data_IF_777368232510
#
_entry.id   IF_777368232510
#
_cell.length_a   1.000
_cell.length_b   1.000
_cell.length_c   1.000
_cell.angle_alpha   90.00
_cell.angle_beta   90.00
_cell.angle_gamma   90.00
#
_symmetry.space_group_name_H-M   'P 1'
#
loop_
_entity.id
_entity.type
_entity.pdbx_description
1 polymer ?
#
# COMPACT_ATOMS: atom_id res chain seq x y z
N UNK A 1 -7.65 -15.53 15.11
CA UNK A 1 -8.27 -14.04 15.76
C UNK A 1 -9.18 -13.84 13.95
N UNK A 2 -10.00 -13.67 13.76
CA UNK A 2 -10.27 -13.37 11.75
C UNK A 2 -9.57 -12.11 11.39
N UNK A 3 -9.54 -11.17 12.75
CA UNK A 3 -8.92 -9.63 12.08
C UNK A 3 -7.30 -9.75 11.97
N UNK A 4 -6.66 -11.09 12.17
CA UNK A 4 -5.54 -11.28 12.12
C UNK A 4 -5.32 -12.09 11.18
N UNK A 5 -5.84 -13.26 10.54
CA UNK A 5 -5.94 -13.41 9.49
C UNK A 5 -6.18 -12.45 8.26
N UNK A 6 -7.33 -11.83 8.43
CA UNK A 6 -7.35 -10.83 7.76
C UNK A 6 -5.72 -9.59 7.14
N UNK A 7 -5.75 -9.55 8.40
CA UNK A 7 -4.06 -9.08 8.10
C UNK A 7 -2.99 -9.31 7.81
N UNK A 8 -3.09 -11.02 7.59
CA UNK A 8 -1.78 -11.68 7.31
C UNK A 8 -1.84 -12.01 6.01
N UNK A 9 -3.22 -11.76 4.97
CA UNK A 9 -3.40 -12.26 3.69
C UNK A 9 -2.69 -11.33 3.08
N UNK A 10 -1.85 -11.80 2.45
CA UNK A 10 -1.00 -10.90 1.13
C UNK A 10 -2.04 -10.65 -0.14
N UNK A 11 -3.20 -10.83 -0.57
CA UNK A 11 -4.29 -10.72 -1.38
C UNK A 11 -4.99 -9.68 -0.54
N UNK A 12 -5.49 -9.51 0.54
CA UNK A 12 -6.23 -8.20 1.09
C UNK A 12 -4.93 -7.34 1.08
N UNK A 13 -3.59 -7.49 1.63
CA UNK A 13 -2.86 -6.42 1.38
C UNK A 13 -2.74 -5.80 -0.02
N UNK A 14 -2.42 -6.56 -1.16
CA UNK A 14 -2.46 -6.09 -2.87
C UNK A 14 -4.01 -5.07 -2.64
N UNK A 15 -5.11 -6.11 -2.47
CA UNK A 15 -6.61 -4.94 -2.49
C UNK A 15 -6.06 -3.25 -2.19
N UNK A 16 -5.37 -3.64 -1.12
CA UNK A 16 -5.48 -2.04 -0.29
C UNK A 16 -4.69 -1.53 -0.95
N UNK A 17 -3.60 -2.03 -1.17
CA UNK A 17 -2.36 -1.43 -2.64
C UNK A 17 -3.36 -0.75 -3.44
N UNK A 18 -3.84 -1.50 -4.41
CA UNK A 18 -4.66 -1.57 -5.16
C UNK A 18 -5.59 -0.17 -5.33
N UNK A 19 -6.27 0.31 -4.23
CA UNK A 19 -7.03 0.93 -3.73
C UNK A 19 -6.24 2.59 -4.00
N UNK A 20 -5.02 2.75 -2.94
CA UNK A 20 -3.66 3.18 -3.24
C UNK A 20 -3.29 4.10 -4.86
N UNK A 21 -3.21 2.78 -5.76
CA UNK A 21 -2.43 3.08 -6.57
C UNK A 21 -3.68 3.64 -7.57
N UNK A 22 -4.99 3.17 -7.61
CA UNK A 22 -5.97 3.68 -8.68
C UNK A 22 -6.14 5.37 -8.27
N UNK A 23 -5.95 5.37 -6.79
CA UNK A 23 -6.47 6.59 -6.61
C UNK A 23 -5.09 7.53 -7.24
N UNK A 24 -3.95 7.33 -6.96
CA UNK A 24 -3.03 8.14 -7.59
C UNK A 24 -2.74 8.23 -8.96
N UNK A 25 -3.34 6.96 -9.75
CA UNK A 25 -3.88 7.26 -11.04
C UNK A 25 -4.60 8.70 -11.18
N UNK A 26 -5.83 8.88 -10.64
CA UNK A 26 -6.98 9.54 -10.78
C UNK A 26 -5.57 11.40 -10.30
N UNK A 27 -4.96 11.06 -8.92
CA UNK A 27 -4.26 12.55 -9.01
C UNK A 27 -3.20 12.68 -10.30
N UNK A 28 -2.41 11.33 -10.93
CA UNK A 28 -2.14 11.59 -12.06
C UNK A 28 -2.42 12.57 -13.12
N UNK A 29 -3.85 12.11 -14.12
CA UNK A 29 -4.20 13.13 -14.39
C UNK A 29 -5.00 14.29 -14.20
N UNK A 30 -5.35 14.49 -12.47
CA UNK A 30 -5.93 15.46 -11.89
C UNK A 30 -5.47 16.59 -11.72
N UNK A 31 -4.42 16.51 -10.99
CA UNK A 31 -3.32 17.34 -10.44
C UNK A 31 -1.81 17.35 -10.54
N UNK A 32 -0.91 15.99 -10.88
CA UNK A 32 0.27 16.07 -11.09
C UNK A 32 0.86 16.03 -11.90
N UNK A 33 0.11 15.60 -13.23
CA UNK A 33 0.22 15.05 -14.54
C UNK A 33 0.82 13.92 -14.85
N UNK A 34 0.37 13.91 -16.07
CA UNK A 34 0.53 12.59 -16.88
C UNK A 34 1.98 11.77 -16.25
N UNK A 35 3.42 12.84 -16.53
CA UNK A 35 4.28 12.16 -15.82
C UNK A 35 4.73 11.49 -14.38
N UNK A 36 3.64 11.89 -13.62
CA UNK A 36 4.01 11.46 -12.57
C UNK A 36 3.62 9.64 -12.64
N UNK A 37 2.58 9.08 -13.45
CA UNK A 37 2.66 7.53 -13.93
C UNK A 37 3.58 6.95 -14.01
N UNK A 38 4.42 7.24 -13.92
CA UNK A 38 6.32 6.80 -14.45
C UNK A 38 6.32 5.97 -13.15
N UNK A 39 5.87 6.91 -11.64
CA UNK A 39 6.29 6.38 -10.71
C UNK A 39 4.82 5.21 -9.98
N UNK A 40 3.72 5.85 -10.73
CA UNK A 40 2.71 5.43 -10.09
C UNK A 40 2.72 3.77 -10.60
N UNK A 41 2.81 3.27 -11.95
CA UNK A 41 2.26 2.29 -12.73
C UNK A 41 3.39 0.68 -12.28
N UNK A 42 4.70 1.10 -12.62
CA UNK A 42 5.30 0.22 -11.57
C UNK A 42 5.01 -0.25 -10.52
N UNK A 43 5.02 0.26 -9.51
CA UNK A 43 4.14 0.37 -7.94
C UNK A 43 2.84 -1.25 -8.60
N UNK A 44 2.45 -0.41 -8.80
CA UNK A 44 0.61 -1.13 -9.84
C UNK A 44 1.13 -2.50 -10.01
N UNK A 45 2.49 -2.48 -10.99
CA UNK A 45 3.13 -4.10 -11.32
C UNK A 45 2.98 -4.81 -10.25
N UNK A 46 4.54 -3.96 -9.27
CA UNK A 46 4.63 -5.14 -8.22
C UNK A 46 3.38 -5.46 -7.27
N UNK A 47 2.71 -4.68 -7.25
CA UNK A 47 1.34 -4.93 -6.52
C UNK A 47 0.64 -6.19 -6.77
N UNK A 48 0.25 -6.16 -8.34
CA UNK A 48 -0.44 -7.41 -9.04
C UNK A 48 0.60 -8.29 -8.68
N UNK A 49 1.87 -8.09 -9.22
CA UNK A 49 2.68 -9.53 -8.92
C UNK A 49 2.29 -10.08 -7.60
N UNK A 50 2.07 -9.04 -6.86
CA UNK A 50 2.08 -10.04 -5.19
C UNK A 50 0.69 -10.54 -4.96
N UNK A 51 -0.17 -9.77 -5.46
CA UNK A 51 -1.45 -10.68 -5.76
C UNK A 51 -1.55 -11.82 -6.21
N UNK A 52 -0.84 -12.13 -7.47
CA UNK A 52 -1.26 -13.62 -8.21
C UNK A 52 0.19 -14.43 -7.93
N UNK A 53 1.11 -13.84 -7.38
CA UNK A 53 2.09 -15.08 -7.21
C UNK A 53 2.68 -15.64 -5.70
N UNK A 54 1.74 -14.63 -4.60
CA UNK A 54 1.87 -14.91 -3.20
C UNK A 54 3.15 -15.47 -3.13
N UNK A 55 2.84 -16.07 -1.72
CA UNK A 55 4.27 -16.74 -1.41
C UNK A 55 5.79 -15.46 -0.78
N UNK A 56 7.02 -16.16 -0.99
CA UNK A 56 7.57 -15.12 -0.27
C UNK A 56 8.34 -14.45 -1.45
N UNK A 57 7.83 -15.00 -2.81
CA UNK A 57 8.09 -14.22 -4.06
C UNK A 57 7.28 -12.37 -4.06
N UNK A 58 6.21 -13.39 -3.52
CA UNK A 58 4.92 -11.84 -3.61
C UNK A 58 4.99 -10.73 -2.95
N UNK A 59 5.74 -11.57 -1.21
CA UNK A 59 5.61 -10.96 -0.38
C UNK A 59 7.00 -9.63 -0.57
N UNK A 60 8.39 -10.32 -1.03
CA UNK A 60 9.10 -9.39 -2.20
C UNK A 60 9.16 -8.51 -2.61
N UNK A 61 8.15 -8.56 -3.70
CA UNK A 61 7.13 -8.12 -4.38
C UNK A 61 6.64 -6.80 -4.15
N UNK A 62 5.96 -7.44 -2.59
CA UNK A 62 4.73 -5.81 -2.09
C UNK A 62 5.58 -5.04 -0.94
N UNK A 63 7.19 -5.52 -0.82
CA UNK A 63 8.06 -5.08 0.15
C UNK A 63 8.74 -3.71 -0.54
N UNK A 64 8.51 -3.78 -2.00
CA UNK A 64 8.81 -2.60 -2.42
C UNK A 64 8.32 -1.61 -2.38
N UNK A 65 7.04 -1.97 -3.00
CA UNK A 65 6.28 -0.40 -2.28
C UNK A 65 6.39 0.29 -0.80
N UNK A 66 6.17 -1.07 -0.18
CA UNK A 66 5.84 -0.66 0.87
C UNK A 66 7.12 0.01 1.97
N UNK A 67 8.52 -0.25 1.26
CA UNK A 67 9.68 0.68 2.04
C UNK A 67 9.21 1.80 1.10
N UNK A 68 8.98 2.19 -0.15
CA UNK A 68 8.63 3.63 -1.10
C UNK A 68 7.81 4.25 0.07
N UNK A 69 6.63 3.61 0.66
CA UNK A 69 5.07 4.70 1.63
C UNK A 69 6.14 4.98 2.86
N UNK A 70 7.20 4.16 3.19
CA UNK A 70 7.76 4.75 4.16
C UNK A 70 8.16 5.91 4.37
N UNK A 71 8.95 6.07 3.13
CA UNK A 71 9.41 7.14 3.21
C UNK A 71 8.43 8.48 3.28
N UNK A 72 7.36 8.54 3.02
CA UNK A 72 6.25 9.01 2.89
C UNK A 72 5.28 9.03 4.36
N UNK A 73 5.75 8.29 5.34
CA UNK A 73 5.21 8.16 6.65
C UNK A 73 4.64 9.34 7.56
N UNK A 74 6.39 10.35 7.36
CA UNK A 74 6.73 11.32 8.95
C UNK A 74 5.68 12.97 7.98
N UNK A 75 5.40 12.80 6.42
CA UNK A 75 4.33 13.81 6.21
C UNK A 75 3.25 13.69 6.43
N UNK A 76 3.08 12.35 6.61
CA UNK A 76 0.82 12.06 6.74
C UNK A 76 0.89 12.35 8.02
N UNK A 77 2.47 11.33 8.87
CA UNK A 77 1.81 12.10 10.22
C UNK A 77 1.41 13.31 10.70
N UNK A 78 2.53 14.01 10.34
CA UNK A 78 2.56 15.54 10.56
C UNK A 78 1.30 16.42 9.87
N UNK A 79 0.69 15.85 8.76
CA UNK A 79 -0.38 16.48 8.24
C UNK A 79 -1.71 16.37 9.26
N UNK A 80 -1.24 14.92 9.80
CA UNK A 80 -2.80 14.37 10.94
C UNK A 80 -2.64 15.22 12.35
N UNK A 81 -1.32 14.74 12.53
CA UNK A 81 -1.19 16.02 13.86
C UNK A 81 -1.70 17.35 13.95
N UNK A 82 -1.13 18.11 12.93
CA UNK A 82 -1.53 19.50 12.72
C UNK A 82 -2.78 20.11 12.40
N UNK A 83 -3.66 18.92 11.47
CA UNK A 83 -4.76 19.11 10.91
C UNK A 83 -4.72 19.89 9.56
N UNK A 84 -3.74 19.68 9.12
CA UNK A 84 -3.32 20.11 7.62
C UNK A 84 -3.62 20.04 6.52
N UNK A 85 -4.84 20.68 5.73
CA UNK A 85 -5.11 19.54 4.56
C UNK A 85 -4.19 19.42 3.84
N UNK A 86 -3.85 18.38 2.67
CA UNK A 86 -3.09 18.54 1.32
C UNK A 86 -3.02 19.41 0.56
N UNK A 87 -2.34 20.43 0.06
CA UNK A 87 -2.38 21.65 -1.25
C UNK A 87 -3.65 20.73 -2.24
N UNK A 88 -3.11 19.69 -2.78
CA UNK A 88 -2.96 19.02 -4.05
C UNK A 88 -4.41 18.44 -4.05
N UNK A 89 -4.84 17.47 -2.78
CA UNK A 89 -6.07 16.62 -2.66
C UNK A 89 -7.18 17.38 -1.72
N UNK A 90 -6.75 18.54 -0.72
CA UNK A 90 -7.35 19.11 -0.02
C UNK A 90 -7.60 17.87 1.19
N UNK A 91 -8.97 18.29 1.55
CA UNK A 91 -9.67 17.22 3.06
C UNK A 91 -9.69 15.73 2.58
N UNK A 92 -9.64 15.43 1.60
CA UNK A 92 -9.23 14.15 1.11
C UNK A 92 -8.10 13.34 2.21
N UNK A 93 -7.60 13.96 1.83
CA UNK A 93 -5.91 13.59 3.00
C UNK A 93 -6.12 13.12 4.27
N UNK A 94 -7.50 13.71 4.90
CA UNK A 94 -7.67 13.20 5.96
C UNK A 94 -8.31 11.81 6.14
N UNK A 95 -8.93 11.49 4.57
CA UNK A 95 -9.03 9.98 4.79
C UNK A 95 -7.83 9.04 4.30
N UNK A 96 -6.70 9.57 3.22
CA UNK A 96 -6.28 8.70 2.48
C UNK A 96 -4.79 8.46 3.18
N UNK A 97 -4.54 9.76 4.41
CA UNK A 97 -3.49 9.33 5.06
C UNK A 97 -3.39 8.33 5.93
N UNK A 98 -4.71 7.43 6.88
CA UNK A 98 -4.64 6.98 7.64
C UNK A 98 -5.08 5.67 6.78
N UNK A 99 -6.00 5.94 5.70
CA UNK A 99 -6.22 4.62 4.90
C UNK A 99 -4.42 4.43 4.48
N UNK A 100 -3.15 4.96 4.14
CA UNK A 100 -2.43 5.14 4.25
C UNK A 100 -1.55 4.00 5.44
N UNK A 101 -1.50 4.70 6.37
CA UNK A 101 -0.78 4.38 7.35
C UNK A 101 -1.57 2.31 7.75
N UNK A 102 -3.00 2.07 7.28
CA UNK A 102 -3.28 1.25 7.28
C UNK A 102 -2.82 0.13 6.02
N UNK A 103 -2.52 0.71 5.14
CA UNK A 103 -1.86 -0.41 3.92
C UNK A 103 -0.47 -0.33 4.27
N UNK A 104 0.27 0.33 4.83
CA UNK A 104 1.10 -0.02 5.08
C UNK A 104 1.30 -1.31 6.48
N UNK A 105 0.33 -1.29 7.48
CA UNK A 105 0.22 -2.43 8.26
C UNK A 105 -0.03 -3.22 7.74
N UNK A 106 -0.79 -3.30 7.09
CA UNK A 106 -1.39 -4.97 6.28
C UNK A 106 0.08 -5.26 5.49
N UNK A 107 0.65 -4.53 5.13
CA UNK A 107 1.94 -5.09 4.03
C UNK A 107 2.63 -5.70 5.24
N UNK A 108 3.31 -5.26 6.30
CA UNK A 108 4.17 -5.38 6.95
C UNK A 108 3.53 -7.02 7.23
N UNK A 109 2.20 -7.11 7.64
CA UNK A 109 2.11 -8.19 8.51
C UNK A 109 1.91 -9.58 7.25
N UNK A 110 1.26 -9.09 6.49
CA UNK A 110 1.43 -10.13 5.12
C UNK A 110 2.79 -10.45 4.85
N UNK A 111 3.53 -9.62 4.67
CA UNK A 111 5.02 -9.94 4.24
C UNK A 111 5.54 -11.05 5.38
N UNK A 112 5.29 -10.84 6.44
CA UNK A 112 6.05 -11.31 7.93
C UNK A 112 5.25 -12.59 7.72
N UNK A 113 4.26 -12.98 7.84
CA UNK A 113 3.12 -14.13 7.60
C UNK A 113 3.76 -15.10 6.15
N UNK A 114 4.21 -14.33 5.23
CA UNK A 114 4.47 -15.22 3.84
C UNK A 114 6.06 -15.51 4.13
N UNK A 115 7.10 -14.82 4.53
CA UNK A 115 8.39 -14.85 5.30
C UNK A 115 8.36 -16.09 6.39
N UNK A 116 7.39 -15.99 6.94
CA UNK A 116 7.99 -16.72 8.41
C UNK A 116 6.95 -18.61 7.65
N UNK A 117 6.06 -18.70 6.94
CA UNK A 117 5.49 -19.80 6.51
C UNK A 117 3.91 -20.08 7.50
N UNK A 118 3.54 -18.49 7.83
CA UNK A 118 2.24 -18.54 8.26
C UNK A 118 1.35 -18.18 7.72
N UNK A 119 1.29 -18.02 6.58
CA UNK A 119 -0.21 -17.36 5.66
C UNK A 119 -0.46 -18.95 4.94
N UNK A 120 -2.04 -18.26 4.77
CA UNK A 120 -2.42 -19.42 4.27
C UNK A 120 -2.19 -19.87 2.67
N UNK A 121 -0.95 -18.98 2.32
CA UNK A 121 -0.71 -19.36 0.75
C UNK A 121 0.67 -20.08 1.14
N UNK A 122 1.47 -20.70 2.30
CA UNK A 122 2.52 -21.28 2.94
C UNK A 122 3.07 -22.76 2.39
N UNK A 123 1.95 -23.32 2.15
CA UNK A 123 2.41 -24.88 2.40
C UNK A 123 2.23 -25.26 1.01
N UNK A 124 2.14 -24.16 -0.13
CA UNK A 124 2.14 -24.80 -1.58
C UNK A 124 3.43 -25.46 -2.08
#
# INVERSE_FOLDING_TARGET
>A
MAIMKFLSDIRNAAIANVVIVVFHIYIAFAVEGVSFLVIVLPIGGLVAGAYFIKGKIGAALLALPTIAYLFVVPNIVGGLITLDADKDIGYFSFLLGPFWLFTILINIMSIIAEVRGTSKYSNS
#
